data_IF_819383983597
#
_entry.id   IF_819383983597
#
_cell.length_a   1.000
_cell.length_b   1.000
_cell.length_c   1.000
_cell.angle_alpha   90.00
_cell.angle_beta   90.00
_cell.angle_gamma   90.00
#
_symmetry.space_group_name_H-M   'P 1'
#
loop_
_entity.id
_entity.type
_entity.pdbx_description
1 polymer ?
#
# COMPACT_ATOMS: atom_id res chain seq x y z
N UNK A 1 -10.97 -1.35 -15.04
CA UNK A 1 -9.99 -0.91 -14.56
C UNK A 1 -10.11 -1.49 -12.46
N UNK A 2 -8.66 -2.14 -12.34
CA UNK A 2 -8.76 -3.22 -10.81
C UNK A 2 -8.98 -2.21 -9.93
N UNK A 3 -10.12 -2.35 -8.78
CA UNK A 3 -10.05 -1.34 -7.51
C UNK A 3 -8.25 -1.31 -7.18
N UNK A 4 -8.39 -0.46 -6.04
CA UNK A 4 -6.99 -0.23 -5.47
C UNK A 4 -7.71 -0.24 -4.02
N UNK A 5 -6.70 -0.73 -2.80
CA UNK A 5 -6.90 -0.98 -1.95
C UNK A 5 -6.78 0.19 -0.95
N UNK A 6 -6.38 1.09 -1.55
CA UNK A 6 -5.93 2.38 -0.62
C UNK A 6 -6.83 3.46 -0.69
N UNK A 7 -8.17 3.55 -1.76
CA UNK A 7 -9.12 4.36 -1.60
C UNK A 7 -10.01 4.09 -2.70
N UNK A 8 -11.28 4.39 -2.11
CA UNK A 8 -12.43 4.03 -2.88
C UNK A 8 -12.58 5.36 -3.99
N UNK A 9 -12.19 6.57 -3.90
CA UNK A 9 -12.32 7.44 -4.55
C UNK A 9 -11.45 7.03 -5.86
N UNK A 10 -11.81 6.96 -6.75
CA UNK A 10 -11.04 7.07 -8.77
C UNK A 10 -10.53 8.15 -9.00
N UNK A 11 -11.36 9.01 -8.71
CA UNK A 11 -11.22 10.13 -9.79
C UNK A 11 -10.87 11.37 -8.55
N UNK A 12 -10.36 11.29 -7.53
CA UNK A 12 -9.90 12.06 -6.36
C UNK A 12 -8.23 12.10 -6.60
N UNK A 13 -7.29 12.77 -6.53
CA UNK A 13 -5.90 12.66 -6.27
C UNK A 13 -5.90 12.52 -4.49
N UNK A 14 -5.43 11.48 -4.62
CA UNK A 14 -4.88 11.56 -3.39
C UNK A 14 -3.83 12.20 -2.44
N UNK A 15 -3.03 12.78 -3.51
CA UNK A 15 -2.30 14.03 -2.85
C UNK A 15 -2.76 15.55 -2.32
N UNK A 16 -3.88 15.57 -3.47
CA UNK A 16 -4.21 17.10 -2.72
C UNK A 16 -5.41 17.22 -2.87
N UNK A 17 -5.99 15.83 -3.24
CA UNK A 17 -8.27 16.26 -3.35
C UNK A 17 -8.63 16.53 -4.78
N UNK A 18 -7.44 17.12 -5.80
CA UNK A 18 -7.90 17.55 -7.06
C UNK A 18 -8.69 16.57 -8.05
N UNK A 19 -9.04 17.09 -9.41
CA UNK A 19 -9.54 15.71 -10.23
C UNK A 19 -8.13 14.73 -10.20
N UNK A 20 -8.39 13.92 -10.18
CA UNK A 20 -7.44 12.51 -10.76
C UNK A 20 -6.92 12.54 -12.25
N UNK A 21 -5.55 12.59 -13.02
CA UNK A 21 -5.62 12.68 -14.23
C UNK A 21 -5.13 11.00 -14.67
N UNK A 22 -4.52 10.99 -13.74
CA UNK A 22 -3.56 9.23 -13.53
C UNK A 22 -3.43 8.19 -12.43
N UNK A 23 -2.92 7.26 -12.82
CA UNK A 23 -2.74 6.37 -11.38
C UNK A 23 -1.37 6.19 -11.40
N UNK A 24 -0.71 5.82 -10.28
CA UNK A 24 0.21 5.99 -9.84
C UNK A 24 0.72 4.42 -9.16
N UNK A 25 1.41 3.96 -9.38
CA UNK A 25 2.03 2.21 -8.30
C UNK A 25 2.75 2.73 -7.49
N UNK A 26 2.48 2.32 -6.39
CA UNK A 26 2.96 2.89 -5.01
C UNK A 26 4.28 1.79 -4.66
N UNK A 27 4.35 0.84 -5.06
CA UNK A 27 5.41 -0.09 -5.54
C UNK A 27 6.12 -0.21 -6.63
N UNK A 28 6.79 1.07 -7.27
CA UNK A 28 7.15 0.84 -8.74
C UNK A 28 8.80 0.33 -8.68
N UNK A 29 9.19 -0.02 -10.09
CA UNK A 29 10.01 -0.64 -10.71
C UNK A 29 9.86 -1.83 -12.01
N UNK A 30 10.00 -1.88 -12.46
CA UNK A 30 9.56 -3.45 -13.38
C UNK A 30 9.30 -4.13 -12.59
N UNK A 31 9.91 -5.03 -11.85
CA UNK A 31 8.78 -5.83 -11.01
C UNK A 31 8.35 -5.57 -9.94
N UNK A 32 7.78 -4.37 -9.29
CA UNK A 32 7.34 -3.75 -8.66
C UNK A 32 6.01 -3.30 -9.06
N UNK A 33 5.91 -2.86 -10.30
CA UNK A 33 4.68 -2.50 -10.97
C UNK A 33 3.75 -3.66 -11.30
N UNK A 34 4.55 -4.71 -11.86
CA UNK A 34 3.27 -5.75 -11.57
C UNK A 34 2.71 -6.54 -10.54
N UNK A 35 3.76 -6.61 -9.50
CA UNK A 35 2.83 -6.82 -8.22
C UNK A 35 1.92 -5.74 -7.78
N UNK A 36 2.25 -4.46 -7.80
CA UNK A 36 1.06 -3.27 -7.27
C UNK A 36 0.13 -3.53 -7.85
N UNK A 37 -0.01 -3.91 -9.32
CA UNK A 37 -1.40 -4.27 -9.66
C UNK A 37 -2.00 -5.37 -9.89
N UNK A 38 -1.51 -6.44 -9.35
CA UNK A 38 -1.94 -7.85 -8.71
C UNK A 38 -2.22 -7.50 -7.14
N UNK A 39 -1.65 -6.72 -6.28
CA UNK A 39 -1.86 -5.88 -5.35
C UNK A 39 -3.14 -5.02 -4.85
N UNK A 40 -3.44 -4.50 -5.91
CA UNK A 40 -3.74 -3.44 -6.29
C UNK A 40 -3.36 -2.49 -5.14
N UNK A 41 -1.85 -2.17 -5.26
CA UNK A 41 -1.16 -0.64 -4.88
C UNK A 41 -0.93 0.27 -5.96
N UNK A 42 -2.02 1.10 -6.05
CA UNK A 42 -2.05 1.62 -7.10
C UNK A 42 -3.12 3.06 -6.75
N UNK A 43 -2.82 4.04 -6.98
CA UNK A 43 -3.79 5.16 -6.69
C UNK A 43 -3.65 6.53 -7.75
N UNK A 44 -5.19 6.82 -7.40
CA UNK A 44 -5.14 8.27 -8.55
C UNK A 44 -4.74 9.23 -8.13
N UNK A 45 -4.21 10.20 -8.88
CA UNK A 45 -3.37 11.54 -9.00
C UNK A 45 -3.58 12.30 -10.38
N UNK A 46 -3.69 13.29 -9.60
CA UNK A 46 -2.72 14.47 -10.70
C UNK A 46 -1.96 14.60 -11.03
N UNK A 47 -2.10 14.65 -12.61
CA UNK A 47 -0.58 15.27 -13.28
C UNK A 47 0.60 15.97 -12.04
N UNK A 48 0.21 17.38 -12.09
CA UNK A 48 0.93 18.21 -11.17
C UNK A 48 1.44 17.19 -9.96
N UNK A 49 0.66 16.52 -9.04
CA UNK A 49 1.45 15.70 -7.81
C UNK A 49 2.16 14.31 -8.35
N UNK A 50 2.00 13.77 -9.62
CA UNK A 50 2.43 12.84 -9.96
C UNK A 50 3.97 13.15 -10.64
N UNK A 51 4.12 13.58 -11.61
CA UNK A 51 5.23 13.53 -12.92
C UNK A 51 5.55 15.16 -13.35
N UNK A 52 4.44 15.41 -13.34
CA UNK A 52 4.46 17.18 -14.20
C UNK A 52 4.73 18.42 -13.53
N UNK A 53 4.45 18.48 -12.27
CA UNK A 53 4.68 19.71 -11.09
C UNK A 53 6.01 19.91 -10.57
N UNK A 54 6.30 20.94 -10.07
CA UNK A 54 7.22 21.19 -9.66
C UNK A 54 8.04 20.00 -8.66
N UNK A 55 9.14 19.64 -8.37
CA UNK A 55 10.10 18.67 -7.99
C UNK A 55 9.30 18.43 -6.30
N UNK A 56 9.51 19.59 -5.65
CA UNK A 56 9.65 19.76 -4.15
C UNK A 56 7.62 19.24 -4.23
N UNK A 57 6.82 19.65 -5.11
CA UNK A 57 5.10 18.91 -4.86
C UNK A 57 4.78 18.23 -6.02
N UNK A 58 5.80 16.99 -6.40
CA UNK A 58 5.62 15.60 -6.91
C UNK A 58 5.99 14.26 -6.73
N UNK A 59 5.50 13.47 -6.85
CA UNK A 59 6.24 11.97 -6.33
C UNK A 59 7.22 11.69 -7.45
N UNK A 60 7.38 11.40 -9.11
CA UNK A 60 8.38 11.45 -9.77
C UNK A 60 9.79 12.63 -9.30
N UNK A 61 10.58 11.94 -9.03
CA UNK A 61 12.03 12.95 -9.14
C UNK A 61 12.09 13.26 -8.03
N UNK A 62 11.49 13.11 -6.70
CA UNK A 62 11.63 13.58 -5.29
C UNK A 62 11.84 12.12 -4.61
N UNK A 63 13.04 12.39 -4.06
CA UNK A 63 13.39 10.87 -3.27
C UNK A 63 12.45 11.05 -2.21
N UNK A 64 12.08 11.55 -1.48
CA UNK A 64 11.39 11.93 0.05
C UNK A 64 9.87 11.10 -0.67
N UNK A 65 9.69 12.01 -1.14
CA UNK A 65 7.84 11.20 -1.79
C UNK A 65 8.03 10.06 -2.78
N UNK A 66 8.77 9.23 -3.07
CA UNK A 66 9.04 8.41 -3.94
C UNK A 66 9.23 7.04 -2.63
N UNK A 67 9.74 7.61 -1.69
CA UNK A 67 10.24 6.88 -0.78
C UNK A 67 9.06 6.44 0.54
N UNK A 68 8.00 8.03 0.39
CA UNK A 68 6.79 7.93 1.05
C UNK A 68 5.88 6.96 0.12
N UNK A 69 5.62 7.36 -0.86
CA UNK A 69 5.42 6.11 -1.87
C UNK A 69 4.87 4.38 -1.19
N UNK A 70 6.05 4.33 -1.41
CA UNK A 70 6.70 3.01 -1.05
C UNK A 70 6.33 2.21 0.09
N UNK A 71 6.37 3.30 1.19
CA UNK A 71 5.96 3.05 2.63
C UNK A 71 4.55 3.16 2.65
N UNK A 72 3.74 3.76 1.96
CA UNK A 72 2.25 3.65 1.92
C UNK A 72 1.92 2.19 1.50
N UNK A 73 2.26 1.72 0.42
CA UNK A 73 1.91 1.30 -0.01
C UNK A 73 2.17 -0.11 0.65
N UNK A 74 3.37 -0.21 1.34
CA UNK A 74 3.84 -1.76 2.47
C UNK A 74 2.58 -1.73 3.31
N UNK A 75 2.19 -0.49 4.18
CA UNK A 75 1.23 -0.10 5.14
C UNK A 75 0.34 -0.76 4.55
N UNK A 76 -0.70 -0.33 3.68
CA UNK A 76 -1.74 -0.96 2.80
C UNK A 76 -1.63 -2.23 2.51
N UNK A 77 -1.23 -2.82 2.04
CA UNK A 77 -0.90 -4.18 1.99
C UNK A 77 -0.56 -4.94 3.33
N UNK A 78 0.10 -4.31 4.59
CA UNK A 78 0.03 -4.89 5.67
C UNK A 78 -1.19 -4.62 6.29
N UNK A 79 -1.98 -4.08 6.17
CA UNK A 79 -3.69 -3.50 6.43
C UNK A 79 -4.45 -4.72 5.78
N UNK A 80 -4.02 -4.80 4.69
CA UNK A 80 -5.01 -5.86 3.93
C UNK A 80 -4.92 -7.44 4.66
N UNK A 81 -3.72 -7.48 4.65
CA UNK A 81 -2.75 -8.85 5.81
C UNK A 81 -3.54 -9.39 6.80
N UNK A 82 -3.78 -8.11 7.49
CA UNK A 82 -3.90 -8.35 8.88
C UNK A 82 -5.32 -8.73 9.26
N UNK A 83 -6.14 -7.78 7.93
CA UNK A 83 -7.75 -8.30 8.15
C UNK A 83 -8.19 -9.56 7.41
N UNK A 84 -7.59 -10.04 6.84
CA UNK A 84 -7.68 -11.48 5.90
C UNK A 84 -6.91 -12.41 7.17
N UNK A 85 -5.91 -12.34 7.84
CA UNK A 85 -5.72 -12.77 9.08
C UNK A 85 -6.90 -13.04 10.20
N UNK A 86 -7.05 -12.18 10.63
CA UNK A 86 -8.13 -11.59 11.39
C UNK A 86 -9.87 -12.23 10.97
N UNK A 87 -9.59 -12.62 10.02
CA UNK A 87 -11.10 -13.32 9.45
C UNK A 87 -10.36 -14.69 9.84
N UNK A 88 -9.18 -15.19 9.46
CA UNK A 88 -9.19 -16.40 9.77
C UNK A 88 -9.39 -16.87 11.10
N UNK A 89 -8.32 -16.06 11.60
CA UNK A 89 -8.54 -17.00 13.56
C UNK A 89 -9.72 -16.51 14.14
N UNK A 90 -10.63 -15.25 13.32
CA UNK A 90 -12.28 -15.42 14.10
C UNK A 90 -12.89 -16.38 13.66
N UNK A 91 -12.25 -17.41 12.54
CA UNK A 91 -13.07 -18.53 12.08
C UNK A 91 -12.71 -19.75 12.95
N UNK A 92 -11.66 -19.81 13.85
CA UNK A 92 -10.97 -21.05 14.39
C UNK A 92 -11.08 -20.28 15.85
N UNK A 93 -12.04 -20.20 16.27
CA UNK A 93 -11.31 -19.42 17.98
C UNK A 93 -11.15 -20.61 19.07
N UNK A 94 -10.06 -21.20 19.16
CA UNK A 94 -9.58 -21.38 20.28
C UNK A 94 -9.59 -20.60 21.80
N UNK A 95 -10.26 -21.14 22.41
CA UNK A 95 -10.57 -19.67 23.60
C UNK A 95 -9.30 -19.56 24.40
N UNK A 96 -8.20 -20.11 24.21
CA UNK A 96 -7.30 -20.14 24.82
C UNK A 96 -5.56 -19.43 24.27
N UNK A 97 -6.06 -18.26 23.45
CA UNK A 97 -5.24 -17.76 22.96
C UNK A 97 -5.36 -15.62 23.14
N UNK A 98 -4.28 -15.40 24.04
CA UNK A 98 -4.44 -13.90 24.60
C UNK A 98 -4.10 -13.28 23.02
N UNK A 99 -4.96 -12.08 23.08
CA UNK A 99 -5.42 -11.22 22.08
C UNK A 99 -3.91 -10.49 21.62
N UNK A 100 -3.03 -10.30 22.76
CA UNK A 100 -2.08 -9.67 22.57
C UNK A 100 -0.91 -10.65 21.48
N UNK A 101 -0.83 -11.99 21.54
CA UNK A 101 0.10 -12.85 21.17
C UNK A 101 -0.52 -12.69 19.51
N UNK A 102 -1.99 -12.92 19.57
CA UNK A 102 -2.39 -12.63 17.86
C UNK A 102 -2.24 -11.45 17.28
N UNK A 103 -2.30 -10.04 18.27
CA UNK A 103 -1.46 -8.67 17.00
C UNK A 103 0.01 -8.89 17.03
N UNK A 104 0.60 -9.59 17.95
CA UNK A 104 2.34 -9.08 17.24
C UNK A 104 2.08 -11.06 16.43
N UNK A 105 1.66 -12.14 16.23
CA UNK A 105 1.69 -12.51 15.32
C UNK A 105 1.17 -12.10 13.94
N UNK A 106 0.33 -10.68 13.79
CA UNK A 106 -0.43 -10.68 12.81
C UNK A 106 0.56 -9.53 11.96
N UNK A 107 0.93 -8.68 12.74
CA UNK A 107 1.82 -7.29 12.97
C UNK A 107 3.22 -8.03 12.39
N UNK A 108 4.22 -9.02 12.76
CA UNK A 108 5.29 -9.01 12.63
C UNK A 108 5.22 -9.92 11.72
N UNK A 109 3.81 -11.05 10.90
CA UNK A 109 3.80 -11.28 9.90
C UNK A 109 3.52 -10.98 8.74
N UNK A 110 3.02 -9.62 8.72
CA UNK A 110 2.76 -9.02 7.58
C UNK A 110 3.82 -8.08 6.87
N UNK A 111 4.89 -7.70 7.87
CA UNK A 111 6.05 -7.23 7.38
C UNK A 111 6.70 -8.31 6.86
N UNK A 112 6.58 -9.34 7.15
CA UNK A 112 7.62 -10.73 6.66
C UNK A 112 7.09 -11.08 5.37
N UNK A 113 5.81 -10.86 5.66
CA UNK A 113 5.29 -11.43 4.12
C UNK A 113 5.37 -10.53 3.43
N UNK A 114 5.39 -9.55 3.41
CA UNK A 114 5.06 -8.08 2.40
C UNK A 114 7.07 -8.37 1.47
N UNK A 115 7.95 -8.50 2.43
CA UNK A 115 9.15 -8.45 2.85
C UNK A 115 9.60 -9.81 1.78
N UNK A 116 9.01 -10.25 1.90
CA UNK A 116 9.28 -11.79 1.01
C UNK A 116 8.25 -11.56 -0.65
N UNK A 117 7.32 -11.46 -0.11
CA UNK A 117 6.56 -10.77 -2.06
C UNK A 117 7.16 -9.56 -2.49
N UNK A 118 7.77 -8.72 -2.19
CA UNK A 118 8.30 -7.87 -2.79
C UNK A 118 9.97 -7.73 -2.82
N UNK A 119 10.52 -8.55 -1.85
CA UNK A 119 12.02 -8.51 -2.04
C UNK A 119 12.43 -7.45 -1.11
N UNK A 120 12.08 -6.92 -0.24
CA UNK A 120 12.10 -5.59 0.57
C UNK A 120 11.32 -5.13 1.72
N UNK A 121 11.64 -4.46 2.88
CA UNK A 121 10.91 -3.77 3.12
C UNK A 121 11.30 -2.10 3.11
N UNK A 122 10.39 -1.74 3.43
CA UNK A 122 10.54 0.24 2.89
C UNK A 122 10.15 0.64 4.56
N UNK A 123 9.97 -0.30 5.83
CA UNK A 123 9.71 -0.12 7.36
C UNK A 123 11.08 -1.05 8.19
#
# INVERSE_FOLDING_TARGET
MSKGIVTDYPEICFICGRPSEAEHHLVFGTAGRELSEKDGLKVPVCNDCHNMGDILCRIHGNPMAERMSKIIGQLAWEKEYALQKADEFARIIDEGREEGEVKQIIHKGGREAFRKRYGCSYL
#
